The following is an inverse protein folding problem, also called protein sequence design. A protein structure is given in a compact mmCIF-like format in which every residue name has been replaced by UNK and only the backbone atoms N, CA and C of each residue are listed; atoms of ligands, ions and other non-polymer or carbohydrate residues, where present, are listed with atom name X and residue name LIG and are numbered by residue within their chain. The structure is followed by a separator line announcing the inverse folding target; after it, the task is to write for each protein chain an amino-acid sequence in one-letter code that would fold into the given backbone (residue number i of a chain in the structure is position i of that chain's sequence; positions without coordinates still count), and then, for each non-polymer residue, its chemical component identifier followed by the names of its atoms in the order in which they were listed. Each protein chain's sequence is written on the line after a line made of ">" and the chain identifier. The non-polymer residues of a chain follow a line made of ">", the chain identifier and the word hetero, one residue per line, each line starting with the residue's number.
data_IF_706288928829
#
_entry.id   IF_706288928829
#
_cell.length_a   1.000
_cell.length_b   1.000
_cell.length_c   1.000
_cell.angle_alpha   90.00
_cell.angle_beta   90.00
_cell.angle_gamma   90.00
#
_symmetry.space_group_name_H-M   'P 1'
#
loop_
_entity.id
_entity.type
_entity.pdbx_description
1 polymer ?
#
# COMPACT_ATOMS: atom_id res chain seq x y z
N UNK A 1 6.96 -29.67 -22.50
CA UNK A 1 7.40 -27.88 -22.74
C UNK A 1 6.70 -26.87 -23.54
N UNK A 2 5.48 -26.32 -22.28
CA UNK A 2 4.25 -25.96 -23.07
C UNK A 2 4.66 -24.40 -23.90
N UNK A 3 4.44 -24.46 -24.98
CA UNK A 3 4.50 -22.67 -25.94
C UNK A 3 3.53 -21.76 -25.31
N UNK A 4 2.88 -21.86 -24.37
CA UNK A 4 2.11 -21.09 -23.74
C UNK A 4 2.77 -19.74 -22.63
N UNK A 5 3.44 -21.02 -22.17
CA UNK A 5 4.55 -20.12 -21.34
C UNK A 5 5.72 -19.13 -22.13
N UNK A 6 6.01 -19.64 -23.50
CA UNK A 6 6.83 -18.71 -24.41
C UNK A 6 6.32 -17.72 -24.52
N UNK A 7 4.88 -17.67 -25.05
CA UNK A 7 3.84 -16.82 -25.36
C UNK A 7 3.85 -15.67 -24.04
N UNK A 8 3.75 -16.09 -22.95
CA UNK A 8 3.59 -15.21 -21.91
C UNK A 8 4.76 -14.37 -21.69
N UNK A 9 5.84 -15.05 -21.75
CA UNK A 9 7.41 -14.37 -21.46
C UNK A 9 7.52 -13.81 -22.89
N UNK A 10 6.94 -13.24 -23.69
CA UNK A 10 7.11 -12.81 -25.31
C UNK A 10 6.15 -11.16 -24.80
N UNK A 11 5.22 -11.52 -24.12
CA UNK A 11 4.42 -10.39 -24.23
C UNK A 11 4.77 -9.41 -23.01
N UNK A 12 5.20 -9.82 -21.57
CA UNK A 12 6.05 -8.89 -20.93
C UNK A 12 6.92 -8.45 -21.01
N UNK A 13 8.21 -9.37 -22.17
CA UNK A 13 9.46 -8.64 -22.47
C UNK A 13 8.84 -7.08 -23.34
N UNK A 14 8.14 -7.64 -24.28
CA UNK A 14 7.78 -6.29 -24.91
C UNK A 14 6.64 -4.99 -24.11
N UNK A 15 5.75 -5.24 -23.10
CA UNK A 15 4.71 -4.59 -22.05
C UNK A 15 5.96 -3.60 -21.29
N UNK A 16 7.37 -4.68 -20.54
CA UNK A 16 8.02 -4.08 -19.66
C UNK A 16 9.26 -3.60 -19.80
N UNK A 17 9.65 -3.56 -21.20
CA UNK A 17 10.98 -3.11 -21.39
C UNK A 17 12.14 -3.90 -21.44
N UNK A 18 11.64 -5.18 -20.34
CA UNK A 18 12.99 -6.44 -20.42
C UNK A 18 13.45 -6.89 -21.76
N UNK A 19 13.81 -6.36 -22.23
CA UNK A 19 15.23 -6.41 -23.11
C UNK A 19 16.41 -6.59 -22.61
N UNK A 20 17.56 -7.28 -22.46
CA UNK A 20 19.25 -7.39 -22.03
C UNK A 20 19.70 -6.21 -22.65
N UNK A 21 19.23 -5.34 -22.90
CA UNK A 21 20.55 -4.46 -23.13
C UNK A 21 21.87 -5.48 -23.48
N UNK A 22 22.10 -5.91 -24.38
CA UNK A 22 23.68 -6.70 -25.20
C UNK A 22 24.55 -5.15 -25.08
N UNK A 23 25.70 -5.14 -24.31
CA UNK A 23 26.61 -4.32 -24.62
C UNK A 23 27.08 -5.02 -26.16
N UNK A 24 27.07 -3.28 -27.28
CA UNK A 24 27.83 -3.93 -28.16
C UNK A 24 29.41 -3.24 -27.92
N UNK A 25 29.93 -4.23 -28.09
CA UNK A 25 31.66 -4.14 -28.06
C UNK A 25 31.76 -3.80 -30.04
N UNK A 26 31.83 -2.50 -29.85
CA UNK A 26 32.47 -1.79 -31.15
C UNK A 26 34.56 -1.59 -30.60
N UNK A 27 34.81 -1.99 -31.21
CA UNK A 27 36.50 -2.23 -31.59
C UNK A 27 37.12 -0.61 -32.11
N UNK A 28 37.10 0.03 -31.68
CA UNK A 28 37.74 1.38 -31.97
C UNK A 28 39.31 0.93 -31.40
N UNK A 29 40.23 0.75 -32.43
CA UNK A 29 41.69 0.67 -32.16
C UNK A 29 41.85 1.96 -32.05
N UNK A 30 41.94 2.89 -31.41
CA UNK A 30 43.57 4.30 -31.61
C UNK A 30 44.31 4.25 -30.43
N UNK A 31 45.78 3.77 -30.60
CA UNK A 31 46.61 4.41 -30.01
C UNK A 31 46.86 4.89 -28.53
N UNK A 32 48.37 4.34 -27.89
CA UNK A 32 48.56 4.65 -27.06
C UNK A 32 49.33 5.80 -26.52
N UNK A 33 48.84 6.57 -25.64
CA UNK A 33 50.07 8.13 -25.03
C UNK A 33 49.63 7.67 -23.77
N UNK A 34 51.22 7.25 -22.92
CA UNK A 34 51.54 7.01 -21.62
C UNK A 34 51.92 8.65 -21.09
N UNK A 35 51.03 9.05 -20.01
CA UNK A 35 51.16 10.28 -19.29
C UNK A 35 51.36 10.05 -17.83
N UNK A 36 51.89 9.71 -16.65
CA UNK A 36 52.76 9.68 -15.35
C UNK A 36 51.60 9.41 -14.31
N UNK A 37 51.14 8.60 -13.25
CA UNK A 37 51.04 8.85 -12.39
C UNK A 37 50.78 9.88 -11.17
N UNK A 38 49.38 10.02 -11.12
CA UNK A 38 49.00 10.50 -9.85
C UNK A 38 48.22 9.19 -8.92
N UNK A 39 48.57 8.48 -8.09
CA UNK A 39 48.30 7.74 -6.96
C UNK A 39 46.28 8.13 -6.65
N UNK A 40 45.83 7.20 -5.89
CA UNK A 40 44.21 7.26 -5.59
C UNK A 40 43.97 7.87 -4.78
N UNK A 41 43.82 9.09 -4.78
CA UNK A 41 43.80 10.42 -3.58
C UNK A 41 42.42 9.71 -3.28
N UNK A 42 42.07 8.81 -1.68
CA UNK A 42 40.77 8.34 -1.22
C UNK A 42 40.48 9.65 -0.80
N UNK A 43 39.47 10.63 -1.43
CA UNK A 43 38.37 11.56 -1.18
C UNK A 43 37.36 10.53 -0.33
N UNK A 44 37.63 10.94 1.26
CA UNK A 44 36.66 10.97 1.96
C UNK A 44 35.49 11.39 1.82
N UNK A 45 34.59 10.51 0.81
CA UNK A 45 33.50 10.60 0.86
C UNK A 45 32.31 10.69 2.25
N UNK A 46 32.63 12.03 2.88
CA UNK A 46 31.96 12.08 4.21
C UNK A 46 30.44 12.12 3.71
N UNK A 47 30.15 11.20 3.92
CA UNK A 47 28.50 10.95 3.62
C UNK A 47 27.60 12.49 4.26
N UNK A 48 28.04 13.44 3.58
CA UNK A 48 27.01 14.24 3.66
C UNK A 48 25.71 13.92 3.50
N UNK A 49 24.91 13.50 5.17
CA UNK A 49 23.76 13.21 5.19
C UNK A 49 23.00 14.45 4.38
N UNK A 50 22.83 13.81 2.77
CA UNK A 50 21.74 14.71 2.34
C UNK A 50 20.48 15.08 2.96
N UNK A 51 20.09 15.87 3.55
CA UNK A 51 19.33 16.48 4.01
C UNK A 51 18.08 16.75 3.09
N UNK A 52 17.12 15.81 3.28
CA UNK A 52 16.48 15.25 2.32
C UNK A 52 15.24 17.03 1.89
N UNK A 53 14.99 17.77 0.93
CA UNK A 53 14.50 18.61 0.93
C UNK A 53 13.11 18.60 1.78
N UNK A 54 12.34 19.27 2.32
CA UNK A 54 11.56 19.64 2.96
C UNK A 54 9.98 19.07 1.74
N UNK A 55 9.15 17.39 2.26
CA UNK A 55 8.93 16.99 1.12
C UNK A 55 7.23 17.44 1.41
N UNK A 56 6.04 17.93 0.43
CA UNK A 56 4.77 18.06 0.59
C UNK A 56 4.57 16.93 -0.06
N UNK A 57 4.12 16.11 0.35
CA UNK A 57 2.67 14.84 -0.43
C UNK A 57 1.38 15.09 0.20
N UNK A 58 1.06 15.10 -0.76
CA UNK A 58 -0.75 14.96 -1.01
C UNK A 58 -1.06 13.40 -1.01
N UNK A 59 -2.03 12.98 0.01
CA UNK A 59 -2.33 11.67 0.29
C UNK A 59 -3.53 10.84 0.06
N UNK A 60 -4.16 10.70 -1.78
CA UNK A 60 -5.42 10.51 -2.43
C UNK A 60 -6.01 8.83 -1.82
N UNK A 61 -6.84 9.25 -0.78
CA UNK A 61 -7.42 7.71 0.03
C UNK A 61 -8.83 7.46 -0.76
N UNK A 62 -8.84 6.44 -1.44
CA UNK A 62 -10.39 6.15 -1.52
C UNK A 62 -10.57 5.16 -0.64
N UNK A 63 -11.58 5.61 0.30
CA UNK A 63 -11.90 4.63 0.92
C UNK A 63 -13.43 3.60 0.20
N UNK A 64 -13.05 2.55 0.05
CA UNK A 64 -13.90 1.86 -1.03
C UNK A 64 -14.63 0.94 -0.08
N UNK A 65 -15.91 -0.23 -0.58
CA UNK A 65 -16.39 -0.93 0.67
C UNK A 65 -15.90 -1.92 1.09
N UNK A 66 -15.10 -3.08 -0.12
CA UNK A 66 -15.02 -3.97 0.30
C UNK A 66 -13.16 -3.58 0.28
N UNK A 67 -12.42 -2.72 -0.39
CA UNK A 67 -11.00 -2.59 0.12
C UNK A 67 -10.88 -1.56 -0.53
N UNK A 68 -9.96 -0.63 0.45
CA UNK A 68 -9.44 1.20 0.24
C UNK A 68 -7.79 0.99 -0.74
N UNK A 69 -8.19 1.67 -1.31
CA UNK A 69 -6.34 1.98 -2.01
C UNK A 69 -5.90 3.60 -2.04
N UNK A 70 -4.94 3.53 -2.35
CA UNK A 70 -4.07 5.15 -1.81
C UNK A 70 -2.89 5.54 -2.81
N UNK A 71 -3.10 7.22 -3.24
CA UNK A 71 -2.28 7.16 -4.07
C UNK A 71 -1.53 8.18 -3.23
N UNK A 72 -0.07 8.71 -3.27
CA UNK A 72 0.45 9.72 -2.75
C UNK A 72 1.49 10.36 -3.76
N UNK A 73 1.54 11.45 -3.81
CA UNK A 73 1.84 12.41 -5.08
C UNK A 73 2.91 13.61 -4.05
N UNK A 74 4.11 13.85 -4.47
CA UNK A 74 5.03 14.09 -3.93
C UNK A 74 5.01 15.21 -5.06
N UNK A 75 4.65 16.33 -4.42
CA UNK A 75 4.35 17.86 -5.30
C UNK A 75 5.00 18.39 -5.51
N UNK A 76 6.49 18.63 -4.87
CA UNK A 76 7.64 19.60 -5.42
C UNK A 76 8.06 18.65 -6.74
N UNK A 77 8.44 17.27 -6.52
CA UNK A 77 8.89 16.23 -7.73
C UNK A 77 7.81 16.16 -9.11
N UNK A 78 6.54 16.25 -8.28
CA UNK A 78 5.32 16.09 -9.25
C UNK A 78 5.16 14.03 -9.38
N UNK A 79 5.76 13.63 -8.67
CA UNK A 79 5.50 12.06 -8.68
C UNK A 79 4.30 11.37 -8.02
N UNK A 80 3.83 10.61 -8.12
CA UNK A 80 2.75 10.04 -7.84
C UNK A 80 3.40 8.32 -7.80
N UNK A 81 3.18 7.75 -6.50
CA UNK A 81 3.05 6.07 -6.39
C UNK A 81 1.93 5.44 -5.72
N UNK A 82 1.23 4.37 -6.07
CA UNK A 82 0.74 3.81 -4.98
C UNK A 82 1.26 2.87 -4.01
N UNK A 83 0.67 3.59 -2.90
CA UNK A 83 0.72 2.58 -1.42
C UNK A 83 0.57 1.10 -1.77
N UNK A 84 1.41 -0.02 -1.59
CA UNK A 84 1.87 -0.58 -1.40
C UNK A 84 1.46 -1.33 0.40
N UNK A 85 0.49 -2.26 0.15
CA UNK A 85 -0.03 -2.46 1.87
C UNK A 85 0.88 -3.65 2.11
N UNK A 86 1.91 -3.26 3.51
CA UNK A 86 2.58 -4.32 3.75
C UNK A 86 2.63 -5.65 3.86
N UNK A 87 1.54 -5.78 4.32
CA UNK A 87 0.40 -7.45 4.26
C UNK A 87 0.48 -7.69 2.96
N UNK A 88 -0.16 -7.25 1.87
CA UNK A 88 -0.11 -7.98 1.23
C UNK A 88 0.87 -7.45 -0.48
N UNK A 89 2.19 -7.82 0.09
CA UNK A 89 3.29 -7.34 -0.88
C UNK A 89 3.44 -8.14 -2.17
N UNK A 90 3.08 -9.52 -1.28
CA UNK A 90 3.27 -11.32 -2.23
C UNK A 90 1.91 -11.02 -2.79
N UNK A 91 0.48 -10.15 -2.73
CA UNK A 91 -0.33 -11.00 -3.28
C UNK A 91 -0.44 -10.07 -4.53
N UNK A 92 -1.14 -10.59 -5.57
CA UNK A 92 -1.42 -10.25 -6.96
C UNK A 92 -2.25 -8.88 -7.20
N UNK A 93 -2.39 -8.30 -6.14
CA UNK A 93 -3.06 -6.75 -5.75
C UNK A 93 -2.56 -6.24 -4.92
N UNK A 94 -1.03 -5.53 -4.98
CA UNK A 94 -0.62 -5.04 -3.33
C UNK A 94 -1.13 -4.45 -3.04
N UNK A 95 -1.66 -3.44 -3.57
CA UNK A 95 -1.90 -1.85 -3.35
C UNK A 95 -3.20 -2.18 -2.72
N UNK A 96 -4.20 -2.96 -2.61
CA UNK A 96 -5.59 -3.15 -1.95
C UNK A 96 -5.44 -3.01 -0.87
N UNK A 97 -5.97 -2.66 0.04
CA UNK A 97 -5.94 -2.28 1.75
C UNK A 97 -7.56 -3.20 2.30
N UNK A 98 -7.39 -4.10 2.75
CA UNK A 98 -9.15 -4.76 2.87
C UNK A 98 -9.54 -3.90 4.19
N UNK A 99 -10.76 -3.44 3.37
CA UNK A 99 -11.79 -2.70 4.31
C UNK A 99 -12.54 -3.52 5.44
N UNK A 100 -11.98 -4.17 5.96
CA UNK A 100 -12.32 -4.82 7.20
C UNK A 100 -11.50 -4.47 8.78
N UNK A 101 -12.17 -5.09 9.64
CA UNK A 101 -11.47 -4.91 11.10
C UNK A 101 -11.58 -6.48 11.75
N UNK A 102 -10.85 -6.83 12.85
CA UNK A 102 -11.37 -8.42 13.30
C UNK A 102 -11.80 -7.36 14.88
N UNK A 103 -12.27 -8.18 15.70
CA UNK A 103 -12.91 -8.02 16.69
C UNK A 103 -12.38 -9.47 18.01
N UNK A 104 -11.47 -9.34 18.78
CA UNK A 104 -10.62 -10.18 19.23
C UNK A 104 -10.35 -9.28 20.58
N UNK A 105 -11.21 -10.31 21.50
CA UNK A 105 -10.71 -10.39 22.78
C UNK A 105 -11.05 -8.86 23.32
N UNK A 106 -12.41 -8.72 22.57
CA UNK A 106 -12.78 -7.18 23.01
C UNK A 106 -12.39 -5.87 22.52
N UNK A 107 -11.42 -5.85 21.29
CA UNK A 107 -10.13 -5.38 20.75
C UNK A 107 -10.67 -5.22 19.31
N UNK A 108 -10.23 -3.83 19.18
CA UNK A 108 -10.58 -3.68 17.30
C UNK A 108 -8.98 -3.85 16.76
N UNK A 109 -8.66 -4.84 16.31
CA UNK A 109 -7.42 -5.27 14.98
C UNK A 109 -7.62 -4.76 13.97
N UNK A 110 -6.40 -4.47 12.92
CA UNK A 110 -6.39 -4.33 11.57
C UNK A 110 -6.66 -6.30 11.18
N UNK A 111 -6.66 -6.41 10.40
CA UNK A 111 -6.81 -8.16 9.49
C UNK A 111 -5.57 -8.11 9.44
N UNK A 112 -4.68 -9.08 9.56
CA UNK A 112 -3.38 -9.49 9.55
C UNK A 112 -2.88 -10.05 8.18
N UNK A 113 -4.36 -11.14 7.36
CA UNK A 113 -4.03 -11.48 5.78
C UNK A 113 -4.99 -10.26 5.10
N UNK A 114 -3.70 -9.83 4.32
CA UNK A 114 -4.67 -9.27 2.90
C UNK A 114 -5.28 -9.55 2.23
N UNK A 115 -5.19 -11.01 1.72
CA UNK A 115 -6.40 -12.02 0.99
C UNK A 115 -7.97 -12.08 1.44
N UNK A 116 -7.47 -11.95 2.89
CA UNK A 116 -8.94 -12.04 3.69
C UNK A 116 -9.98 -11.23 3.86
N UNK A 117 -10.98 -11.07 2.74
CA UNK A 117 -11.92 -9.93 2.44
C UNK A 117 -12.99 -10.14 4.08
N UNK A 118 -13.32 -11.21 4.12
CA UNK A 118 -14.36 -11.62 5.14
C UNK A 118 -14.36 -12.68 6.26
N UNK A 119 -12.92 -11.85 7.08
CA UNK A 119 -12.55 -12.87 8.32
C UNK A 119 -13.93 -13.09 9.12
N UNK A 120 -13.60 -14.60 9.41
CA UNK A 120 -14.70 -14.96 10.93
C UNK A 120 -14.56 -14.17 11.98
N UNK A 121 -15.43 -13.57 12.70
CA UNK A 121 -15.60 -12.72 13.53
C UNK A 121 -14.48 -11.19 13.24
N UNK A 122 -14.88 -10.98 11.65
CA UNK A 122 -14.52 -9.56 11.55
C UNK A 122 -15.62 -8.78 11.27
N UNK A 123 -15.43 -7.52 11.36
CA UNK A 123 -16.86 -6.65 10.73
C UNK A 123 -16.45 -5.61 9.59
N UNK A 124 -17.10 -5.65 8.39
CA UNK A 124 -16.56 -5.23 7.25
C UNK A 124 -17.28 -4.66 6.27
N UNK A 125 -17.66 -4.13 5.14
CA UNK A 125 -18.01 -3.01 4.47
C UNK A 125 -18.56 -1.73 5.53
N UNK A 126 -17.58 -1.21 6.02
CA UNK A 126 -17.41 -0.17 7.25
C UNK A 126 -18.06 1.32 6.63
N UNK A 127 -17.69 1.50 5.38
CA UNK A 127 -18.27 2.49 4.25
C UNK A 127 -19.75 2.43 4.52
N UNK A 128 -20.49 1.09 4.27
CA UNK A 128 -21.79 1.05 4.01
C UNK A 128 -22.61 1.18 4.84
N UNK A 129 -21.75 0.92 6.10
CA UNK A 129 -22.47 0.70 7.62
C UNK A 129 -22.39 2.23 8.36
N UNK A 130 -21.64 2.83 7.92
CA UNK A 130 -21.26 4.48 8.21
C UNK A 130 -22.07 4.94 7.87
N UNK A 131 -22.95 4.71 6.11
CA UNK A 131 -23.89 4.98 5.62
C UNK A 131 -25.16 5.29 5.93
N UNK A 132 -25.13 3.64 6.52
CA UNK A 132 -26.37 3.09 6.64
C UNK A 132 -26.80 4.14 8.42
N UNK A 133 -25.57 3.53 8.94
CA UNK A 133 -25.86 4.78 10.99
C UNK A 133 -26.37 6.28 10.48
N UNK A 134 -26.04 6.59 9.20
CA UNK A 134 -26.09 8.30 8.91
C UNK A 134 -27.14 8.40 8.53
N UNK A 135 -27.88 7.44 7.81
CA UNK A 135 -29.23 7.79 7.14
C UNK A 135 -30.68 7.17 8.63
N UNK A 136 -30.09 6.67 9.43
CA UNK A 136 -30.62 5.93 10.64
C UNK A 136 -31.09 4.60 10.65
N UNK A 137 -30.28 4.28 9.39
CA UNK A 137 -30.96 2.66 9.30
C UNK A 137 -30.62 1.48 10.20
N UNK A 138 -30.71 1.46 10.80
CA UNK A 138 -30.05 0.84 12.02
C UNK A 138 -30.76 -0.95 11.82
N UNK A 139 -32.04 -0.81 11.52
CA UNK A 139 -32.69 -2.11 11.08
C UNK A 139 -31.84 -2.97 9.80
N UNK A 140 -31.09 -2.68 9.17
CA UNK A 140 -30.55 -3.24 8.12
C UNK A 140 -29.85 -4.42 8.25
N UNK A 141 -29.83 -5.34 7.27
CA UNK A 141 -29.08 -6.93 7.90
C UNK A 141 -27.46 -6.57 7.43
N UNK A 142 -27.29 -5.61 6.92
CA UNK A 142 -25.90 -5.39 6.75
C UNK A 142 -24.75 -5.35 8.28
N UNK A 143 -25.87 -4.37 8.91
CA UNK A 143 -25.46 -4.33 11.17
C UNK A 143 -25.65 -5.66 11.42
N UNK A 144 -25.82 -6.84 11.05
CA UNK A 144 -26.08 -7.76 11.64
C UNK A 144 -24.40 -8.25 12.35
N UNK A 145 -23.72 -8.24 11.59
CA UNK A 145 -22.37 -8.70 11.96
C UNK A 145 -21.47 -7.78 12.91
N UNK A 146 -21.74 -6.55 13.07
CA UNK A 146 -21.48 -5.59 13.84
C UNK A 146 -22.41 -5.58 15.25
N UNK A 147 -23.47 -5.79 14.85
CA UNK A 147 -24.57 -6.45 15.88
C UNK A 147 -23.89 -7.93 16.95
N UNK A 148 -23.51 -8.87 16.10
CA UNK A 148 -23.07 -10.08 16.57
C UNK A 148 -21.38 -10.08 17.26
N UNK A 149 -20.39 -9.03 16.61
CA UNK A 149 -19.23 -8.97 16.91
C UNK A 149 -18.98 -8.58 17.92
N UNK A 150 -19.74 -7.33 18.87
CA UNK A 150 -19.67 -7.06 20.28
C UNK A 150 -20.46 -7.17 21.19
N UNK A 151 -21.09 -8.54 20.67
CA UNK A 151 -22.80 -9.38 21.54
C UNK A 151 -23.01 -7.90 22.65
N UNK A 152 -23.19 -7.05 21.79
CA UNK A 152 -23.61 -5.80 22.23
C UNK A 152 -24.94 -5.60 23.07
N UNK A 153 -25.10 -5.80 24.02
CA UNK A 153 -26.43 -5.80 25.32
C UNK A 153 -27.34 -4.72 24.97
N UNK A 154 -26.91 -3.93 24.22
CA UNK A 154 -28.00 -2.88 24.06
C UNK A 154 -27.18 -2.45 23.13
N UNK A 155 -28.28 -1.54 21.77
CA UNK A 155 -28.75 -1.33 20.69
C UNK A 155 -28.23 0.43 20.63
N UNK A 156 -28.34 0.75 21.54
CA UNK A 156 -28.38 2.12 21.75
C UNK A 156 -26.98 2.67 21.42
N UNK A 157 -25.58 1.57 21.69
CA UNK A 157 -24.17 1.90 21.07
C UNK A 157 -23.71 1.37 20.08
N UNK A 158 -24.76 0.69 18.88
CA UNK A 158 -23.96 0.43 17.82
C UNK A 158 -23.72 1.57 16.65
N UNK A 159 -24.53 2.65 16.74
CA UNK A 159 -24.08 4.10 15.89
C UNK A 159 -22.74 4.63 16.55
N UNK A 160 -22.33 3.93 17.63
CA UNK A 160 -21.13 5.14 18.60
C UNK A 160 -19.64 3.51 17.75
N UNK A 161 -20.57 2.33 17.77
CA UNK A 161 -19.34 1.25 17.92
C UNK A 161 -19.08 1.18 16.16
N UNK A 162 -19.72 1.48 15.36
CA UNK A 162 -19.45 1.21 13.64
C UNK A 162 -18.61 2.78 13.75
N UNK A 163 -18.69 3.98 14.23
CA UNK A 163 -18.21 5.00 13.95
C UNK A 163 -16.91 4.88 14.45
N UNK A 164 -16.67 4.44 15.67
CA UNK A 164 -15.35 3.87 16.25
C UNK A 164 -14.01 3.29 15.37
N UNK A 165 -14.78 1.92 14.77
CA UNK A 165 -14.34 0.76 13.60
C UNK A 165 -13.83 1.61 12.50
N UNK A 166 -14.71 2.68 12.39
CA UNK A 166 -14.21 3.48 11.16
C UNK A 166 -13.18 4.65 10.97
N UNK A 167 -13.06 5.15 12.13
CA UNK A 167 -11.98 5.91 12.70
C UNK A 167 -11.04 5.23 13.15
N UNK A 168 -11.20 3.95 13.53
CA UNK A 168 -9.66 2.86 14.06
C UNK A 168 -9.30 2.47 12.43
N UNK A 169 -9.86 2.09 11.86
CA UNK A 169 -9.63 1.62 10.28
C UNK A 169 -9.10 2.72 9.77
N UNK A 170 -9.73 4.14 9.32
CA UNK A 170 -9.02 4.84 8.68
C UNK A 170 -7.91 5.64 9.04
N UNK A 171 -8.12 6.09 10.82
CA UNK A 171 -6.68 6.47 11.55
C UNK A 171 -5.26 5.41 11.44
N UNK A 172 -5.66 4.03 11.34
CA UNK A 172 -4.61 3.19 11.04
C UNK A 172 -4.20 2.98 9.60
N UNK A 173 -4.79 3.06 9.08
CA UNK A 173 -4.47 3.05 7.58
C UNK A 173 -3.37 4.18 7.05
N UNK A 174 -4.04 5.20 7.18
CA UNK A 174 -3.27 6.70 7.23
C UNK A 174 -2.22 7.23 8.10
N UNK A 175 -2.26 5.90 9.51
CA UNK A 175 -0.97 5.83 10.22
C UNK A 175 0.09 5.31 9.73
N UNK A 176 -0.17 4.16 8.94
CA UNK A 176 0.61 2.89 8.22
C UNK A 176 1.10 4.25 6.77
N UNK A 177 0.01 4.62 5.98
CA UNK A 177 0.88 4.99 4.86
C UNK A 177 1.78 6.34 5.27
N UNK A 178 1.30 7.28 6.58
CA UNK A 178 2.61 8.36 6.91
C UNK A 178 4.00 7.67 7.07
N UNK A 179 4.12 6.14 8.12
CA UNK A 179 5.42 5.96 8.07
C UNK A 179 5.91 4.91 7.03
N UNK A 180 5.48 5.03 5.90
CA UNK A 180 5.88 4.85 4.84
C UNK A 180 6.44 5.49 3.80
N UNK A 181 5.48 6.77 4.21
CA UNK A 181 6.54 8.06 3.39
C UNK A 181 7.36 8.25 4.11
N UNK A 182 7.59 8.28 5.44
CA UNK A 182 8.75 8.45 5.96
C UNK A 182 10.03 7.74 5.55
N UNK A 183 9.63 6.55 5.31
CA UNK A 183 10.72 5.54 5.17
C UNK A 183 11.12 5.73 3.90
N UNK A 184 10.59 6.64 2.54
CA UNK A 184 10.94 6.85 1.43
C UNK A 184 11.99 7.88 1.12
#
# INVERSE_FOLDING_TARGET
>A
MNWLSKAIRRLKGRLFGIEQRKPKTETAKHTAKVIEDEGPTLGLYTSLERKRDPYFIQIGLDFGTSYSKCVCRDVITNKAWVHLHPRSQNEELPFLIPSALMIKNNEICHVEDGAINYPEGGVYHLKNALSLVAKGNLADPLLAVYKRAVQLKNSIHLPGFIVICTIYFLGGVLGEIRNRIRKR
#
